data_IF_233107255887
#
_entry.id   IF_233107255887
#
_cell.length_a   1.000
_cell.length_b   1.000
_cell.length_c   1.000
_cell.angle_alpha   90.00
_cell.angle_beta   90.00
_cell.angle_gamma   90.00
#
_symmetry.space_group_name_H-M   'P 1'
#
loop_
_entity.id
_entity.type
_entity.pdbx_description
1 polymer ?
#
# COMPACT_ATOMS: atom_id res chain seq x y z
N UNK A 1 11.79 -10.99 1.34
CA UNK A 1 12.77 -10.48 -0.38
C UNK A 1 12.71 -12.00 -1.22
N UNK A 2 13.04 -13.18 -1.07
CA UNK A 2 13.18 -14.29 -2.27
C UNK A 2 11.87 -14.61 -2.41
N UNK A 3 11.14 -14.26 -1.87
CA UNK A 3 9.53 -14.61 -2.47
C UNK A 3 8.97 -13.87 -3.36
N UNK A 4 9.54 -12.63 -2.88
CA UNK A 4 8.90 -11.49 -4.08
C UNK A 4 9.48 -11.31 -5.31
N UNK A 5 10.88 -11.61 -5.32
CA UNK A 5 11.82 -12.11 -6.80
C UNK A 5 11.16 -13.27 -7.41
N UNK A 6 10.83 -14.20 -6.55
CA UNK A 6 10.26 -15.41 -7.03
C UNK A 6 8.99 -15.12 -7.70
N UNK A 7 8.20 -14.32 -7.28
CA UNK A 7 6.72 -14.24 -7.73
C UNK A 7 7.04 -12.72 -8.62
N UNK A 8 8.31 -12.57 -8.98
CA UNK A 8 8.01 -11.36 -10.38
C UNK A 8 7.89 -10.65 -10.02
N UNK A 9 7.96 -9.83 -8.38
CA UNK A 9 6.95 -8.31 -8.09
C UNK A 9 8.21 -7.54 -7.89
N UNK A 10 9.70 -7.75 -7.89
CA UNK A 10 10.65 -7.01 -7.58
C UNK A 10 11.68 -7.38 -8.26
N UNK A 11 12.79 -6.62 -9.29
CA UNK A 11 14.03 -7.46 -9.47
C UNK A 11 15.26 -6.44 -8.78
N UNK A 12 16.15 -7.04 -9.23
CA UNK A 12 17.43 -6.34 -8.35
C UNK A 12 17.79 -4.81 -9.58
N UNK A 13 18.05 -3.92 -8.80
CA UNK A 13 19.04 -2.90 -9.48
C UNK A 13 20.43 -2.93 -9.22
N UNK A 14 21.38 -2.77 -10.87
CA UNK A 14 22.50 -2.74 -10.43
C UNK A 14 22.81 -1.17 -10.03
N UNK A 15 23.08 -0.65 -8.96
CA UNK A 15 23.96 0.78 -8.99
C UNK A 15 24.95 0.84 -10.04
N UNK A 16 25.06 1.56 -10.95
CA UNK A 16 25.60 2.37 -12.00
C UNK A 16 27.04 2.69 -11.78
N UNK A 17 27.33 2.99 -10.16
CA UNK A 17 28.46 4.40 -9.58
C UNK A 17 29.30 2.96 -8.59
N UNK A 18 28.68 2.42 -7.96
CA UNK A 18 28.96 1.36 -6.71
C UNK A 18 28.54 -0.01 -6.86
N UNK A 19 29.21 -0.86 -7.65
CA UNK A 19 28.30 -2.36 -7.67
C UNK A 19 28.60 -2.83 -6.46
N UNK A 20 28.83 -2.59 -5.23
CA UNK A 20 28.92 -2.80 -4.02
C UNK A 20 27.30 -2.69 -3.72
N UNK A 21 26.40 -1.77 -4.26
CA UNK A 21 25.03 -1.61 -3.65
C UNK A 21 23.85 -2.43 -4.64
N UNK A 22 22.78 -3.24 -4.35
CA UNK A 22 22.13 -3.95 -5.12
C UNK A 22 20.54 -2.86 -4.76
N UNK A 23 19.92 -2.24 -5.04
CA UNK A 23 18.95 -1.43 -5.17
C UNK A 23 17.78 -2.62 -5.78
N UNK A 24 16.70 -2.57 -5.36
CA UNK A 24 15.08 -3.08 -5.33
C UNK A 24 14.61 -2.53 -6.11
N UNK A 25 14.01 -3.10 -7.35
CA UNK A 25 13.11 -2.21 -7.92
C UNK A 25 12.11 -2.66 -8.06
N UNK A 26 10.62 -2.31 -8.02
CA UNK A 26 9.18 -3.08 -8.12
C UNK A 26 9.20 -2.50 -9.99
N UNK A 27 8.40 -4.56 -10.71
CA UNK A 27 8.55 -4.53 -11.56
C UNK A 27 7.03 -4.37 -12.13
N UNK A 28 6.80 -4.23 -13.36
CA UNK A 28 5.71 -3.82 -13.90
C UNK A 28 4.76 -4.73 -13.16
N UNK A 29 4.69 -6.26 -12.92
CA UNK A 29 3.86 -7.16 -12.49
C UNK A 29 3.88 -6.73 -11.41
N UNK A 30 4.74 -6.62 -10.61
CA UNK A 30 4.86 -5.88 -8.72
C UNK A 30 3.60 -5.14 -8.56
N UNK A 31 3.75 -3.72 -9.07
CA UNK A 31 2.84 -2.35 -9.30
C UNK A 31 1.18 -3.11 -9.86
N UNK A 32 1.61 -3.71 -11.08
CA UNK A 32 0.05 -4.44 -10.99
C UNK A 32 -0.79 -5.18 -10.26
N UNK A 33 0.05 -6.21 -9.17
CA UNK A 33 -0.28 -6.84 -8.04
C UNK A 33 -0.72 -5.80 -6.36
N UNK A 34 -0.24 -5.11 -6.63
CA UNK A 34 0.16 -3.79 -5.61
C UNK A 34 -0.99 -3.13 -5.81
N UNK A 35 -1.51 -2.96 -6.90
CA UNK A 35 -2.86 -2.01 -7.44
C UNK A 35 -4.14 -3.17 -7.07
N UNK A 36 -4.05 -4.71 -7.48
CA UNK A 36 -4.99 -5.75 -7.05
C UNK A 36 -4.97 -5.62 -5.63
N UNK A 37 -3.99 -5.85 -4.77
CA UNK A 37 -4.07 -5.53 -3.27
C UNK A 37 -5.21 -4.79 -3.13
N UNK A 38 -4.98 -3.07 -3.24
CA UNK A 38 -5.31 -2.08 -2.75
C UNK A 38 -7.13 -2.19 -3.03
N UNK A 39 -7.38 -2.44 -4.67
CA UNK A 39 -8.59 -2.98 -4.83
C UNK A 39 -9.35 -3.44 -4.10
N UNK A 40 -8.73 -4.83 -3.54
CA UNK A 40 -9.52 -5.79 -2.85
C UNK A 40 -9.55 -5.31 -0.79
N UNK A 41 -8.37 -4.70 -0.87
CA UNK A 41 -8.76 -3.61 0.65
C UNK A 41 -9.69 -2.44 0.52
N UNK A 42 -9.78 -2.09 -0.44
CA UNK A 42 -10.98 -0.99 -1.00
C UNK A 42 -12.48 -1.40 -1.03
N UNK A 43 -12.42 -2.40 -1.81
CA UNK A 43 -14.09 -3.05 -1.89
C UNK A 43 -14.13 -3.94 -0.75
N UNK A 44 -13.63 -4.57 0.32
CA UNK A 44 -13.84 -5.38 1.40
C UNK A 44 -14.03 -4.13 2.21
N UNK A 45 -13.85 -2.56 2.63
CA UNK A 45 -13.61 -1.65 3.58
C UNK A 45 -14.88 -0.99 3.09
N UNK A 46 -15.20 -0.87 1.67
CA UNK A 46 -16.67 0.11 1.13
C UNK A 46 -17.80 -1.11 1.72
N UNK A 47 -17.51 -2.37 1.02
CA UNK A 47 -18.78 -3.63 1.88
C UNK A 47 -19.03 -3.23 3.37
N UNK A 48 -17.97 -2.88 3.86
CA UNK A 48 -18.35 -2.95 5.73
C UNK A 48 -19.11 -1.34 5.84
N UNK A 49 -18.38 -0.25 5.03
CA UNK A 49 -18.86 0.92 5.23
C UNK A 49 -20.46 0.97 5.23
N UNK A 50 -20.87 0.05 3.96
CA UNK A 50 -22.15 -0.12 3.56
C UNK A 50 -23.24 -0.34 4.84
N UNK A 51 -22.85 -1.07 5.79
CA UNK A 51 -23.59 -1.53 6.47
C UNK A 51 -23.40 -0.73 7.72
N UNK A 52 -23.01 0.67 7.47
CA UNK A 52 -23.20 1.34 8.96
C UNK A 52 -24.19 2.26 8.74
N UNK A 53 -24.79 2.97 9.74
CA UNK A 53 -25.77 4.09 9.18
C UNK A 53 -24.91 5.97 8.72
N UNK A 54 -25.86 6.21 8.35
CA UNK A 54 -25.33 7.34 7.58
C UNK A 54 -24.37 8.39 8.43
N UNK A 55 -24.97 8.27 9.69
CA UNK A 55 -24.27 9.13 10.80
C UNK A 55 -23.37 9.15 11.04
N UNK A 56 -22.89 7.04 11.29
CA UNK A 56 -21.33 7.04 11.25
C UNK A 56 -20.45 6.59 10.65
N UNK A 57 -20.77 6.63 9.28
CA UNK A 57 -20.14 7.11 8.22
C UNK A 57 -19.14 8.31 8.06
N UNK A 58 -20.74 9.39 8.76
CA UNK A 58 -19.75 10.66 8.44
C UNK A 58 -18.67 11.32 9.40
N UNK A 59 -18.63 10.17 10.69
CA UNK A 59 -17.84 10.38 11.64
C UNK A 59 -16.73 10.12 11.67
N UNK A 60 -16.67 8.39 10.35
CA UNK A 60 -15.89 7.65 10.11
C UNK A 60 -14.78 8.71 9.12
N UNK A 61 -15.43 9.26 7.75
CA UNK A 61 -15.52 10.63 7.13
C UNK A 61 -14.17 12.03 7.81
N UNK A 62 -15.15 12.23 8.67
CA UNK A 62 -14.27 13.07 9.33
C UNK A 62 -13.06 12.98 10.25
N UNK A 63 -12.99 12.09 10.83
CA UNK A 63 -12.22 11.23 11.28
C UNK A 63 -10.56 11.32 10.30
N UNK A 64 -10.83 10.97 9.16
CA UNK A 64 -9.97 10.34 8.15
C UNK A 64 -8.71 11.49 8.14
N UNK A 65 -9.20 12.92 7.87
CA UNK A 65 -8.12 13.48 8.73
C UNK A 65 -6.60 13.72 9.60
N UNK A 66 -7.67 13.78 10.74
CA UNK A 66 -7.15 13.41 12.18
C UNK A 66 -6.39 12.26 12.01
N UNK A 67 -6.56 11.22 11.78
CA UNK A 67 -6.08 9.89 11.61
C UNK A 67 -4.72 9.51 10.73
N UNK A 68 -4.90 10.49 9.95
CA UNK A 68 -3.35 10.87 8.95
C UNK A 68 -2.43 11.33 10.01
N UNK A 69 -2.63 12.71 10.38
CA UNK A 69 -1.96 13.16 11.51
C UNK A 69 -1.04 12.36 12.12
N UNK A 70 -1.62 11.65 12.70
CA UNK A 70 -1.11 10.44 13.51
C UNK A 70 0.02 9.76 13.36
N UNK A 71 0.36 9.87 12.34
CA UNK A 71 1.49 8.81 10.84
C UNK A 71 2.49 9.74 11.14
N UNK A 72 2.06 11.22 11.10
CA UNK A 72 3.47 11.98 11.58
C UNK A 72 3.62 12.69 12.61
N UNK A 73 3.15 12.16 13.79
CA UNK A 73 3.51 12.40 14.62
C UNK A 73 4.90 11.75 15.18
N UNK A 74 5.89 12.19 15.80
CA UNK A 74 7.03 11.57 16.14
C UNK A 74 6.88 11.24 17.77
N UNK A 75 7.17 9.77 18.04
CA UNK A 75 6.98 9.14 19.47
C UNK A 75 6.90 10.26 20.75
#
# INVERSE_FOLDING_TARGET
MKRLEAAGWISRATDTEDGRRTGLQITETGSAQMDLIRQRRNDWLAARLAKLAPADREALKAAQGPLLLLLSLEP
#
